data_IF_943311726155
#
_entry.id   IF_943311726155
#
_cell.length_a   1.000
_cell.length_b   1.000
_cell.length_c   1.000
_cell.angle_alpha   90.00
_cell.angle_beta   90.00
_cell.angle_gamma   90.00
#
_symmetry.space_group_name_H-M   'P 1'
#
loop_
_entity.id
_entity.type
_entity.pdbx_description
1 polymer ?
#
# COMPACT_ATOMS: atom_id res chain seq x y z
N UNK A 1 5.40 40.55 -6.16
CA UNK A 1 5.97 39.83 -5.69
C UNK A 1 7.64 39.54 -7.23
N UNK A 2 8.51 39.45 -6.82
CA UNK A 2 9.26 39.54 -8.09
C UNK A 2 9.20 38.20 -8.79
N UNK A 3 9.44 38.34 -10.27
CA UNK A 3 9.35 37.32 -10.81
C UNK A 3 10.47 35.92 -10.92
N UNK A 4 11.39 36.41 -10.16
CA UNK A 4 12.37 35.25 -9.29
C UNK A 4 11.76 34.66 -8.51
N UNK A 5 10.46 35.08 -7.49
CA UNK A 5 10.34 34.47 -6.30
C UNK A 5 9.18 33.55 -6.70
N UNK A 6 8.08 34.06 -7.71
CA UNK A 6 6.97 33.21 -8.52
C UNK A 6 7.93 31.84 -9.25
N UNK A 7 9.17 31.60 -9.95
CA UNK A 7 9.60 31.00 -10.48
C UNK A 7 10.02 29.97 -9.58
N UNK A 8 10.60 30.23 -8.59
CA UNK A 8 10.82 29.05 -7.43
C UNK A 8 10.03 28.40 -6.40
N UNK A 9 8.66 29.44 -6.54
CA UNK A 9 7.96 28.74 -6.04
C UNK A 9 6.82 27.79 -6.35
N UNK A 10 6.34 28.15 -7.78
CA UNK A 10 6.17 27.33 -8.59
C UNK A 10 6.94 25.94 -8.68
N UNK A 11 8.38 26.04 -9.13
CA UNK A 11 9.22 24.38 -9.41
C UNK A 11 9.63 24.02 -7.71
N UNK A 12 8.89 24.50 -6.69
CA UNK A 12 9.32 23.76 -5.51
C UNK A 12 7.34 22.94 -5.32
N UNK A 13 6.57 23.42 -6.07
CA UNK A 13 5.13 22.80 -5.68
C UNK A 13 5.36 21.93 -6.68
N UNK A 14 5.97 21.66 -7.92
CA UNK A 14 5.80 21.15 -8.95
C UNK A 14 7.02 19.77 -8.52
N UNK A 15 7.57 20.12 -7.34
CA UNK A 15 8.92 18.63 -7.09
C UNK A 15 7.90 18.40 -6.14
N UNK A 16 6.93 18.91 -5.51
CA UNK A 16 6.10 18.45 -4.01
C UNK A 16 5.21 17.46 -4.72
N UNK A 17 4.80 17.71 -5.99
CA UNK A 17 3.42 17.01 -6.09
C UNK A 17 3.42 15.94 -7.44
N UNK A 18 5.45 16.23 -7.86
CA UNK A 18 6.35 14.77 -8.38
C UNK A 18 6.30 13.45 -6.88
N UNK A 19 6.56 13.92 -5.95
CA UNK A 19 7.15 12.95 -5.13
C UNK A 19 5.78 12.15 -4.26
N UNK A 20 5.56 10.97 -4.53
CA UNK A 20 4.31 9.87 -3.94
C UNK A 20 4.75 9.56 -2.62
N UNK A 21 3.70 9.77 -1.69
CA UNK A 21 3.92 9.46 -0.45
C UNK A 21 3.13 7.85 -0.20
N UNK A 22 1.74 8.27 -0.26
CA UNK A 22 0.63 7.68 0.06
C UNK A 22 -0.67 8.02 -0.86
N UNK A 23 -1.30 6.86 -1.22
CA UNK A 23 -2.43 7.29 -1.79
C UNK A 23 -3.57 6.20 -1.50
N UNK A 24 -4.87 6.68 -1.32
CA UNK A 24 -5.86 5.89 -1.11
C UNK A 24 -6.18 5.03 -2.45
N UNK A 25 -6.29 3.73 -2.67
CA UNK A 25 -6.69 3.27 -3.93
C UNK A 25 -7.43 1.89 -3.40
N UNK A 26 -8.20 1.85 -5.06
CA UNK A 26 -9.17 0.77 -4.75
C UNK A 26 -9.19 -0.74 -5.15
N UNK A 27 -9.32 -1.86 -4.51
CA UNK A 27 -8.13 -3.29 -5.40
C UNK A 27 -9.59 -3.73 -6.36
N UNK A 28 -9.22 -3.85 -7.30
CA UNK A 28 -9.66 -4.57 -8.58
C UNK A 28 -9.28 -6.22 -8.73
N UNK A 29 -7.90 -6.63 -8.16
CA UNK A 29 -7.87 -8.12 -8.03
C UNK A 29 -7.18 -8.07 -7.05
N UNK A 30 -7.26 -9.38 -6.40
CA UNK A 30 -6.31 -10.19 -5.38
C UNK A 30 -6.07 -11.15 -5.64
N UNK A 31 -4.64 -11.78 -5.54
CA UNK A 31 -3.89 -12.84 -5.73
C UNK A 31 -3.27 -13.22 -4.26
N UNK A 32 -4.20 -14.37 -3.84
CA UNK A 32 -3.87 -15.05 -2.43
C UNK A 32 -2.57 -15.85 -2.30
N UNK A 33 -2.02 -16.52 -2.81
CA UNK A 33 -0.68 -17.25 -3.58
C UNK A 33 0.41 -16.30 -3.53
N UNK A 34 0.46 -15.17 -4.16
CA UNK A 34 1.24 -14.28 -4.69
C UNK A 34 1.35 -13.41 -3.36
N UNK A 35 0.43 -13.07 -2.78
CA UNK A 35 -0.08 -11.80 -1.80
C UNK A 35 0.29 -10.48 -2.74
N UNK A 36 0.36 -10.48 -3.86
CA UNK A 36 0.00 -8.86 -4.61
C UNK A 36 -1.54 -8.70 -4.73
N UNK A 37 -1.61 -7.71 -5.44
CA UNK A 37 -3.04 -7.07 -5.66
C UNK A 37 -2.87 -5.87 -6.70
N UNK A 38 -3.80 -6.33 -7.84
CA UNK A 38 -4.01 -4.88 -8.73
C UNK A 38 -4.90 -3.78 -8.05
N UNK A 39 -4.20 -2.85 -7.80
CA UNK A 39 -4.94 -0.99 -7.12
C UNK A 39 -4.78 0.18 -8.12
N UNK A 40 -6.25 0.33 -8.33
CA UNK A 40 -6.15 2.05 -8.78
C UNK A 40 -6.48 3.01 -7.91
N UNK A 41 -5.30 3.95 -7.88
CA UNK A 41 -4.96 5.28 -7.31
C UNK A 41 -6.39 5.78 -7.57
N UNK A 42 -6.92 6.57 -6.78
CA UNK A 42 -8.45 7.20 -6.40
C UNK A 42 -8.23 8.35 -6.65
N UNK A 43 -6.66 9.00 -7.02
CA UNK A 43 -6.40 10.60 -7.14
C UNK A 43 -6.56 10.46 -8.91
N UNK A 44 -6.76 12.16 -9.06
CA UNK A 44 -6.46 12.45 -10.58
C UNK A 44 -5.55 13.59 -10.94
N UNK A 45 -4.50 13.33 -11.55
CA UNK A 45 -3.63 14.53 -11.55
C UNK A 45 -4.28 15.45 -12.97
N UNK A 46 -3.64 16.78 -12.51
CA UNK A 46 -4.16 17.74 -13.29
C UNK A 46 -3.13 18.95 -13.31
N UNK A 47 -2.64 18.70 -15.41
CA UNK A 47 -1.76 19.27 -15.36
C UNK A 47 -2.31 20.68 -15.50
N UNK A 48 -1.26 21.63 -16.26
CA UNK A 48 -1.73 23.05 -16.79
C UNK A 48 -2.04 22.90 -17.85
N UNK A 49 -3.47 23.63 -18.18
CA UNK A 49 -4.26 22.93 -19.73
C UNK A 49 -4.44 21.76 -19.88
N UNK A 50 -4.58 20.66 -19.26
CA UNK A 50 -5.19 19.22 -19.75
C UNK A 50 -6.46 19.31 -18.47
N UNK A 51 -7.04 18.13 -18.95
CA UNK A 51 -8.12 17.75 -18.35
C UNK A 51 -7.62 16.80 -16.75
N UNK A 52 -8.24 16.41 -16.27
CA UNK A 52 -7.48 15.77 -15.10
C UNK A 52 -8.10 14.28 -15.77
N UNK A 53 -6.89 13.91 -15.62
CA UNK A 53 -6.39 12.03 -15.78
C UNK A 53 -6.02 11.14 -14.73
N UNK A 54 -6.56 10.20 -15.09
CA UNK A 54 -6.58 8.61 -13.74
C UNK A 54 -5.18 8.69 -13.84
N UNK A 55 -4.33 8.35 -12.98
CA UNK A 55 -3.19 7.42 -12.52
C UNK A 55 -3.36 5.62 -12.96
N UNK A 56 -2.32 5.55 -13.71
CA UNK A 56 -2.20 4.00 -14.44
C UNK A 56 -2.49 3.30 -13.25
N UNK A 57 -3.41 1.90 -13.49
CA UNK A 57 -3.63 1.09 -12.75
C UNK A 57 -2.11 0.01 -12.33
N UNK A 58 -1.96 0.04 -10.98
CA UNK A 58 -0.75 -0.99 -10.46
C UNK A 58 -1.14 -2.31 -10.16
N UNK A 59 -0.26 -3.19 -10.69
CA UNK A 59 -0.05 -4.45 -10.99
C UNK A 59 0.74 -4.98 -9.94
N UNK A 60 0.76 -5.98 -9.40
CA UNK A 60 1.70 -6.52 -8.12
C UNK A 60 2.21 -6.26 -7.32
N UNK A 61 1.14 -5.30 -6.71
CA UNK A 61 1.55 -4.68 -5.58
C UNK A 61 1.62 -5.39 -4.25
N UNK A 62 2.56 -5.77 -3.34
CA UNK A 62 2.23 -6.79 -2.35
C UNK A 62 1.49 -5.75 -1.02
N UNK A 63 1.10 -7.02 -0.44
CA UNK A 63 0.25 -6.41 0.59
C UNK A 63 0.87 -6.84 1.82
N UNK A 64 1.13 -5.76 2.89
CA UNK A 64 1.68 -6.00 4.02
C UNK A 64 0.82 -7.37 5.10
N UNK A 65 1.58 -7.82 5.76
CA UNK A 65 0.94 -9.25 6.74
C UNK A 65 1.89 -8.79 7.93
N UNK A 66 1.21 -9.37 8.94
CA UNK A 66 1.30 -8.76 10.63
C UNK A 66 1.15 -10.68 11.13
N UNK A 67 2.72 -10.87 11.22
CA UNK A 67 2.99 -12.26 12.15
C UNK A 67 2.56 -11.59 13.97
N UNK A 68 1.65 -12.38 14.07
CA UNK A 68 1.27 -11.71 15.34
C UNK A 68 1.82 -12.85 16.49
N UNK A 69 2.54 -12.46 17.75
CA UNK A 69 3.13 -13.99 18.99
C UNK A 69 2.05 -13.30 19.79
N UNK A 70 0.88 -14.19 20.20
CA UNK A 70 0.36 -13.97 21.01
C UNK A 70 0.90 -14.34 22.42
N UNK A 71 0.87 -13.29 23.76
CA UNK A 71 2.04 -13.23 24.55
C UNK A 71 1.27 -14.54 26.33
N UNK A 72 0.14 -14.57 25.86
CA UNK A 72 -1.08 -15.22 26.92
C UNK A 72 -1.35 -16.42 26.26
N UNK A 73 -1.00 -17.36 26.92
CA UNK A 73 -2.19 -18.76 27.02
C UNK A 73 -3.62 -18.57 26.81
N UNK A 74 -4.17 -17.85 27.39
CA UNK A 74 -5.26 -17.61 26.97
C UNK A 74 -6.38 -18.21 26.06
N UNK A 75 -7.44 -18.86 26.12
CA UNK A 75 -8.47 -18.86 25.03
C UNK A 75 -9.25 -17.85 24.29
N UNK A 76 -8.65 -18.09 22.92
CA UNK A 76 -9.47 -16.97 22.00
C UNK A 76 -11.04 -17.71 21.98
N UNK A 77 -11.80 -16.59 22.07
CA UNK A 77 -13.22 -16.42 22.38
C UNK A 77 -13.79 -16.09 20.47
N UNK A 78 -14.04 -17.20 19.90
CA UNK A 78 -14.46 -16.76 18.45
C UNK A 78 -16.07 -16.84 18.93
N UNK A 79 -16.79 -15.71 18.63
CA UNK A 79 -18.20 -15.70 18.42
C UNK A 79 -18.32 -15.61 16.89
N UNK A 80 -19.08 -16.58 16.38
CA UNK A 80 -19.83 -16.89 15.18
C UNK A 80 -21.28 -16.54 15.48
N UNK A 81 -21.72 -15.48 14.55
CA UNK A 81 -23.46 -15.56 14.56
C UNK A 81 -24.19 -16.82 14.53
N UNK A 82 -24.96 -17.18 15.25
CA UNK A 82 -25.66 -18.49 15.58
C UNK A 82 -24.90 -19.49 15.59
N UNK A 83 -24.03 -19.79 16.50
CA UNK A 83 -23.24 -21.21 17.32
C UNK A 83 -22.65 -20.98 18.90
N UNK A 84 -22.92 -21.99 19.78
CA UNK A 84 -22.62 -22.24 20.93
C UNK A 84 -20.63 -21.61 20.79
N UNK A 85 -20.37 -20.89 22.14
CA UNK A 85 -19.40 -20.48 22.08
C UNK A 85 -18.15 -21.11 22.09
N UNK A 86 -17.49 -21.94 21.34
CA UNK A 86 -16.73 -22.38 21.39
C UNK A 86 -15.24 -22.01 21.64
N UNK A 87 -14.26 -22.49 22.61
CA UNK A 87 -13.03 -21.79 22.85
C UNK A 87 -12.09 -22.38 21.85
N UNK A 88 -11.16 -21.82 21.30
CA UNK A 88 -10.09 -22.17 20.52
C UNK A 88 -9.31 -22.11 21.37
N UNK A 89 -8.62 -23.24 21.19
CA UNK A 89 -7.03 -22.99 22.41
C UNK A 89 -5.98 -22.99 21.10
N UNK A 90 -4.62 -21.98 21.12
CA UNK A 90 -3.90 -22.06 19.74
C UNK A 90 -2.66 -22.11 20.30
N UNK A 91 -1.92 -23.17 20.59
CA UNK A 91 -0.70 -24.03 20.88
C UNK A 91 0.91 -23.12 20.13
N UNK A 92 0.33 -22.80 18.91
CA UNK A 92 1.78 -21.46 17.96
C UNK A 92 1.26 -20.35 18.16
N UNK A 93 2.04 -20.16 17.46
CA UNK A 93 1.88 -18.64 16.05
C UNK A 93 0.61 -18.59 15.41
N UNK A 94 -0.66 -18.00 15.32
CA UNK A 94 -1.84 -17.83 14.89
C UNK A 94 -0.90 -16.57 13.74
N UNK A 95 -1.19 -16.92 12.37
CA UNK A 95 -1.01 -15.85 11.23
C UNK A 95 -1.99 -15.38 11.07
N UNK A 96 -2.70 -13.78 10.89
CA UNK A 96 -3.46 -13.14 10.67
C UNK A 96 -3.46 -12.93 9.31
N UNK A 97 -3.91 -13.31 8.32
CA UNK A 97 -4.02 -13.02 6.95
C UNK A 97 -5.10 -11.93 6.60
N UNK A 98 -4.70 -10.85 6.14
CA UNK A 98 -5.68 -9.64 6.39
C UNK A 98 -6.79 -10.24 4.81
N UNK A 99 -7.88 -10.12 5.21
CA UNK A 99 -9.09 -10.32 4.12
C UNK A 99 -9.77 -9.00 2.97
N UNK A 100 -8.33 -9.41 1.69
CA UNK A 100 -8.74 -8.30 0.80
C UNK A 100 -9.69 -8.60 -0.30
N UNK A 101 -10.49 -8.08 -0.46
CA UNK A 101 -11.57 -8.38 -1.45
C UNK A 101 -11.71 -7.27 -2.76
N UNK A 102 -12.24 -7.96 -3.39
CA UNK A 102 -12.25 -6.80 -4.61
C UNK A 102 -13.34 -5.70 -4.51
N UNK A 103 -12.80 -4.48 -4.71
CA UNK A 103 -13.53 -2.90 -4.70
C UNK A 103 -13.43 -2.70 -3.21
N UNK A 104 -12.31 -3.16 -2.06
CA UNK A 104 -12.19 -2.59 -1.32
C UNK A 104 -11.25 -1.17 -1.25
N UNK A 105 -11.04 -0.63 -0.12
CA UNK A 105 -10.62 0.88 0.09
C UNK A 105 -9.26 0.58 0.81
N UNK A 106 -8.02 0.74 0.07
CA UNK A 106 -6.56 0.60 0.73
C UNK A 106 -5.86 2.02 0.75
N UNK A 107 -5.17 1.91 1.45
CA UNK A 107 -3.45 2.98 1.46
C UNK A 107 -2.44 2.13 1.18
N UNK A 108 -2.07 2.79 -0.15
CA UNK A 108 -0.74 2.36 -0.62
C UNK A 108 0.28 3.54 -0.22
N UNK A 109 1.42 3.00 0.30
CA UNK A 109 2.24 3.60 0.63
C UNK A 109 3.45 3.81 -0.46
N UNK A 110 4.05 4.80 -0.81
CA UNK A 110 5.12 4.48 -1.85
C UNK A 110 6.61 4.39 -1.07
N UNK A 111 7.45 3.33 -1.55
CA UNK A 111 9.00 3.20 -1.29
C UNK A 111 9.88 4.47 -2.08
N UNK A 112 10.66 5.05 -1.23
CA UNK A 112 11.69 5.96 -1.10
C UNK A 112 12.16 5.56 -2.06
N UNK A 113 12.58 4.13 -2.56
CA UNK A 113 13.66 3.64 -3.70
C UNK A 113 12.90 2.26 -4.56
N UNK A 114 13.50 1.51 -5.66
CA UNK A 114 13.20 0.55 -5.85
C UNK A 114 12.85 -0.36 -4.64
N UNK A 115 11.56 -1.56 -5.78
CA UNK A 115 11.61 -2.75 -4.38
C UNK A 115 11.86 -3.84 -5.11
N UNK A 116 11.77 -4.31 -5.90
CA UNK A 116 12.64 -5.71 -6.75
C UNK A 116 13.27 -6.67 -6.06
N UNK A 117 14.52 -5.95 -5.45
CA UNK A 117 15.33 -6.80 -4.97
C UNK A 117 15.26 -6.85 -3.39
N UNK A 118 14.49 -5.92 -3.06
CA UNK A 118 14.68 -5.28 -1.51
C UNK A 118 13.68 -6.24 -1.21
N UNK A 119 12.66 -7.02 -1.32
CA UNK A 119 11.29 -7.45 -1.13
C UNK A 119 11.72 -8.93 -0.86
N UNK A 120 12.89 -9.40 -1.68
CA UNK A 120 13.35 -10.74 -0.92
C UNK A 120 13.82 -10.67 0.13
N UNK A 121 14.18 -9.89 1.03
CA UNK A 121 15.01 -9.55 1.97
C UNK A 121 16.79 -9.56 1.98
N UNK A 122 17.00 -8.80 0.68
CA UNK A 122 19.04 -9.01 0.44
C UNK A 122 18.82 -7.60 0.98
N UNK A 123 20.72 -7.66 1.17
CA UNK A 123 20.96 -5.66 1.61
C UNK A 123 21.27 -5.31 -0.19
N UNK A 124 20.43 -4.86 -0.88
CA UNK A 124 20.36 -4.12 -2.33
C UNK A 124 20.99 -2.85 -2.15
N UNK A 125 21.55 -2.54 -3.44
CA UNK A 125 21.77 -0.90 -3.94
C UNK A 125 21.01 -0.86 -4.71
N UNK A 126 19.75 -0.31 -4.20
CA UNK A 126 18.46 0.11 -4.72
C UNK A 126 19.24 1.13 -6.08
N UNK A 127 18.23 0.68 -7.36
CA UNK A 127 18.49 1.25 -8.93
C UNK A 127 18.45 2.80 -8.34
N UNK A 128 19.49 3.61 -9.58
CA UNK A 128 19.51 4.72 -9.00
C UNK A 128 18.41 5.70 -9.42
N UNK A 129 17.87 5.12 -10.71
CA UNK A 129 17.23 5.11 -11.56
C UNK A 129 15.63 5.81 -11.43
N UNK A 130 15.15 5.09 -10.20
CA UNK A 130 13.58 5.43 -9.92
C UNK A 130 13.59 5.91 -8.18
N UNK A 131 12.50 6.96 -7.92
CA UNK A 131 12.89 7.98 -6.60
C UNK A 131 11.01 8.04 -6.32
N UNK A 132 10.40 7.94 -5.36
CA UNK A 132 8.87 7.98 -4.65
C UNK A 132 7.71 7.55 -6.32
N UNK A 133 8.37 6.17 -6.75
CA UNK A 133 7.58 6.20 -7.57
C UNK A 133 6.29 5.17 -7.22
N UNK A 134 5.15 5.08 -8.57
CA UNK A 134 4.18 4.41 -8.04
C UNK A 134 4.33 2.89 -7.97
N UNK A 135 4.82 2.85 -9.35
CA UNK A 135 4.68 1.49 -8.73
C UNK A 135 5.57 0.72 -7.66
N UNK A 136 6.74 1.28 -6.95
CA UNK A 136 7.38 0.65 -5.75
C UNK A 136 6.09 1.01 -4.51
N UNK A 137 4.98 0.73 -4.69
CA UNK A 137 4.02 0.72 -3.71
C UNK A 137 3.40 -0.44 -3.22
N UNK A 138 3.65 0.02 -1.21
CA UNK A 138 3.03 -1.41 -0.86
C UNK A 138 1.54 -0.94 -0.02
N UNK A 139 1.07 -2.12 0.14
CA UNK A 139 -0.30 -2.00 0.81
C UNK A 139 -0.12 -2.20 2.43
N UNK A 140 -0.77 -1.34 3.43
CA UNK A 140 -0.41 -1.23 4.75
C UNK A 140 -1.87 -1.89 5.38
N UNK A 141 -2.78 -1.20 5.04
CA UNK A 141 -4.04 -1.68 5.34
C UNK A 141 -5.27 -0.99 4.39
N UNK A 142 -6.51 -1.45 4.72
CA UNK A 142 -7.54 -1.41 4.36
C UNK A 142 -8.02 0.14 5.04
N UNK A 143 -8.43 0.65 4.83
CA UNK A 143 -9.59 2.06 5.11
C UNK A 143 -10.76 1.94 5.59
#
# INVERSE_FOLDING_TARGET
MSNSSEFYSNFKNQLLLSINTCMPCKVLAYNESNRTAKIQPLFMIKEINRAPEKLSVLEDVPVLFERVKIKNNTAISVTIPNSDHTQITFNESVELVPSINVGDIVLAVFAQRSLDDAIEGNVVYPGTSRLFAVHDAIIVGIL
#
